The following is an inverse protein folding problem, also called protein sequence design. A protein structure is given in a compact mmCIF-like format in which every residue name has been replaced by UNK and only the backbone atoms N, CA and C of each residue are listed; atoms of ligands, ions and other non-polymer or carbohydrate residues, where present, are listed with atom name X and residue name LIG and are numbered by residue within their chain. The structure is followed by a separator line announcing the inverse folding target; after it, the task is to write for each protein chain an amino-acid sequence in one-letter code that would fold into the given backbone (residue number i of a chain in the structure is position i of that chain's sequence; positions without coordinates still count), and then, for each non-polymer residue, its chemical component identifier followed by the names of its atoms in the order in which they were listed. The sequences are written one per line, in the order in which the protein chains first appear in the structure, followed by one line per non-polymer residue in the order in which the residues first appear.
data_IF_798020826014
#
_entry.id   IF_798020826014
#
_cell.length_a   1.000
_cell.length_b   1.000
_cell.length_c   1.000
_cell.angle_alpha   90.00
_cell.angle_beta   90.00
_cell.angle_gamma   90.00
#
_symmetry.space_group_name_H-M   'P 1'
#
loop_
_entity.id
_entity.type
_entity.pdbx_description
1 polymer ?
#
# COMPACT_ATOMS: atom_id res chain seq x y z
N UNK A 1 -29.56 31.60 19.27
CA UNK A 1 -28.43 30.47 19.95
C UNK A 1 -28.63 29.15 18.70
N UNK A 2 -28.02 29.05 17.72
CA UNK A 2 -28.65 28.20 16.45
C UNK A 2 -27.37 27.75 15.59
N UNK A 3 -25.88 27.39 16.16
CA UNK A 3 -24.88 26.80 15.01
C UNK A 3 -23.90 25.97 15.33
N UNK A 4 -24.13 25.84 16.76
CA UNK A 4 -22.58 24.62 17.38
C UNK A 4 -23.36 22.78 16.95
N UNK A 5 -24.19 22.67 16.73
CA UNK A 5 -24.92 21.34 16.57
C UNK A 5 -24.70 20.63 15.46
N UNK A 6 -24.85 21.49 14.08
CA UNK A 6 -24.44 20.95 12.48
C UNK A 6 -22.82 20.42 12.30
N UNK A 7 -21.83 21.29 13.68
CA UNK A 7 -20.92 21.00 13.13
C UNK A 7 -20.25 20.06 13.44
N UNK A 8 -20.77 19.72 14.54
CA UNK A 8 -20.08 18.57 15.24
C UNK A 8 -20.76 17.43 14.75
N UNK A 9 -21.84 16.97 13.98
CA UNK A 9 -22.64 16.01 13.60
C UNK A 9 -21.57 15.02 11.48
N UNK A 10 -21.55 16.84 11.01
CA UNK A 10 -21.03 16.71 10.00
C UNK A 10 -19.35 16.65 10.10
N UNK A 11 -18.39 16.64 11.10
CA UNK A 11 -17.44 15.85 11.47
C UNK A 11 -17.33 14.75 12.17
N UNK A 12 -18.18 14.01 12.68
CA UNK A 12 -18.51 12.82 13.11
C UNK A 12 -18.99 11.92 11.75
N UNK A 13 -19.72 12.44 11.04
CA UNK A 13 -19.91 11.80 9.86
C UNK A 13 -18.91 11.61 8.75
N UNK A 14 -18.23 12.53 8.67
CA UNK A 14 -16.58 12.71 7.82
C UNK A 14 -15.81 11.53 8.57
N UNK A 15 -15.50 11.63 10.20
CA UNK A 15 -14.87 10.75 10.61
C UNK A 15 -14.97 9.21 10.78
N UNK A 16 -16.31 8.82 10.52
CA UNK A 16 -16.79 7.65 10.06
C UNK A 16 -16.47 6.98 9.06
N UNK A 17 -16.85 7.98 8.01
CA UNK A 17 -16.52 7.66 7.02
C UNK A 17 -14.86 7.44 6.55
N UNK A 18 -14.26 8.01 6.80
CA UNK A 18 -12.73 8.45 6.95
C UNK A 18 -12.15 6.70 7.55
N UNK A 19 -12.75 6.13 8.76
CA UNK A 19 -12.39 5.17 9.24
C UNK A 19 -12.64 4.06 8.59
N UNK A 20 -13.87 4.16 7.76
CA UNK A 20 -14.16 3.19 6.70
C UNK A 20 -13.35 3.01 5.34
N UNK A 21 -13.09 4.26 4.94
CA UNK A 21 -11.99 4.33 3.72
C UNK A 21 -10.68 3.70 4.35
N UNK A 22 -10.51 4.12 5.43
CA UNK A 22 -8.96 3.35 6.12
C UNK A 22 -8.90 1.78 6.06
N UNK A 23 -10.11 1.20 6.35
CA UNK A 23 -9.76 -0.37 6.61
C UNK A 23 -10.23 -0.19 5.36
N UNK A 24 -10.82 -0.36 3.70
CA UNK A 24 -10.65 -0.49 2.85
C UNK A 24 -9.47 -0.63 2.43
N UNK A 25 -9.00 0.48 1.93
CA UNK A 25 -7.53 0.71 1.58
C UNK A 25 -6.71 -0.21 2.32
N UNK A 26 -6.64 -0.57 3.53
CA UNK A 26 -5.58 -1.53 4.38
C UNK A 26 -5.85 -2.97 3.51
N UNK A 27 -7.22 -3.31 2.98
CA UNK A 27 -7.46 -5.07 2.99
C UNK A 27 -7.28 -4.71 1.49
N UNK A 28 -7.45 -3.77 0.64
CA UNK A 28 -7.14 -3.55 -0.82
C UNK A 28 -5.85 -3.45 -1.06
N UNK A 29 -5.18 -2.96 -0.39
CA UNK A 29 -3.31 -3.27 -0.27
C UNK A 29 -2.87 -4.50 -0.14
N UNK A 30 -3.31 -4.71 1.06
CA UNK A 30 -2.94 -6.31 2.10
C UNK A 30 -3.35 -7.48 0.88
N UNK A 31 -5.00 -7.26 -0.13
CA UNK A 31 -5.20 -8.54 -1.55
C UNK A 31 -4.08 -8.07 -2.29
N UNK A 32 -3.55 -6.78 -2.53
CA UNK A 32 -2.95 -6.11 -3.84
C UNK A 32 -1.27 -7.27 -3.66
N UNK A 33 -0.96 -6.89 -2.57
CA UNK A 33 0.10 -7.17 -1.97
C UNK A 33 0.39 -8.92 -1.88
N UNK A 34 -0.37 -9.56 -1.71
CA UNK A 34 -0.26 -11.00 -1.36
C UNK A 34 -0.42 -11.47 -2.82
N UNK A 35 -1.36 -10.84 -3.78
CA UNK A 35 -1.51 -11.14 -5.37
C UNK A 35 -0.16 -11.26 -6.07
N UNK A 36 0.36 -10.13 -5.62
CA UNK A 36 2.02 -9.75 -5.81
C UNK A 36 2.85 -10.81 -5.88
N UNK A 37 2.84 -10.72 -4.11
CA UNK A 37 3.79 -11.83 -4.00
C UNK A 37 3.75 -12.92 -4.73
N UNK A 38 2.49 -13.56 -4.80
CA UNK A 38 2.14 -14.68 -5.45
C UNK A 38 2.75 -14.48 -7.33
N UNK A 39 2.24 -13.86 -7.67
CA UNK A 39 2.73 -13.70 -8.86
C UNK A 39 4.09 -13.30 -9.39
N UNK A 40 5.11 -13.03 -8.31
CA UNK A 40 6.62 -12.85 -8.64
C UNK A 40 6.79 -14.19 -8.14
N UNK A 41 6.65 -15.18 -7.28
CA UNK A 41 6.85 -16.80 -7.30
C UNK A 41 6.75 -17.48 -7.99
N UNK A 42 5.25 -17.15 -8.89
CA UNK A 42 5.03 -18.01 -10.00
C UNK A 42 6.26 -17.48 -11.48
N UNK A 43 6.61 -16.45 -11.70
CA UNK A 43 7.52 -15.88 -12.51
C UNK A 43 8.59 -16.67 -12.25
N UNK A 44 8.95 -15.82 -11.14
CA UNK A 44 10.79 -16.87 -10.87
C UNK A 44 10.80 -18.45 -10.75
N UNK A 45 9.43 -19.19 -10.77
CA UNK A 45 9.56 -20.42 -11.21
C UNK A 45 9.23 -20.82 -12.88
N UNK A 46 8.41 -19.94 -13.11
CA UNK A 46 8.41 -20.28 -14.93
C UNK A 46 9.99 -19.68 -15.59
N UNK A 47 10.40 -18.92 -15.00
CA UNK A 47 11.37 -18.51 -15.91
C UNK A 47 13.57 -19.25 -15.28
N UNK A 48 12.98 -20.29 -14.22
CA UNK A 48 13.95 -21.12 -13.60
C UNK A 48 15.17 -19.85 -12.66
N UNK A 49 13.91 -18.86 -12.20
CA UNK A 49 14.86 -17.64 -11.01
C UNK A 49 15.06 -18.61 -9.64
N UNK A 50 15.95 -19.64 -9.39
CA UNK A 50 15.63 -20.58 -8.12
C UNK A 50 16.74 -19.56 -7.17
N UNK A 51 18.23 -18.80 -7.67
CA UNK A 51 18.69 -18.27 -6.92
C UNK A 51 19.01 -17.38 -6.80
N UNK A 52 20.09 -16.13 -6.04
CA UNK A 52 20.52 -14.68 -5.82
C UNK A 52 19.55 -14.22 -7.09
N UNK A 53 18.69 -12.52 -6.78
CA UNK A 53 17.92 -11.81 -7.68
C UNK A 53 16.92 -12.15 -8.33
N UNK A 54 16.33 -13.19 -7.98
CA UNK A 54 14.50 -13.47 -7.92
C UNK A 54 13.95 -12.45 -7.93
N UNK A 55 12.79 -12.30 -9.00
CA UNK A 55 11.54 -11.18 -8.95
C UNK A 55 11.29 -10.58 -7.47
N UNK A 56 10.82 -11.58 -7.09
CA UNK A 56 10.64 -11.96 -5.71
C UNK A 56 11.29 -11.46 -4.25
N UNK A 57 12.96 -11.75 -4.49
CA UNK A 57 13.79 -10.98 -3.61
C UNK A 57 14.04 -9.60 -3.83
N UNK A 58 13.80 -9.18 -4.99
CA UNK A 58 14.15 -8.20 -5.25
C UNK A 58 13.37 -6.77 -4.66
N UNK A 59 11.68 -7.45 -4.90
CA UNK A 59 10.79 -6.72 -4.42
C UNK A 59 10.65 -6.95 -3.09
N UNK A 60 11.11 -7.74 -2.09
CA UNK A 60 10.77 -8.43 -1.14
C UNK A 60 10.55 -7.40 0.07
N UNK A 61 11.64 -6.41 0.00
CA UNK A 61 11.66 -5.46 1.49
C UNK A 61 10.46 -4.28 1.22
N UNK A 62 10.26 -3.75 0.06
CA UNK A 62 9.23 -2.80 -0.54
C UNK A 62 7.69 -3.67 -0.08
N UNK A 63 7.76 -4.62 -0.74
CA UNK A 63 6.36 -5.25 -0.41
C UNK A 63 6.17 -5.41 1.23
N UNK A 64 7.05 -5.43 2.09
CA UNK A 64 6.73 -5.82 3.27
C UNK A 64 6.84 -4.43 4.01
N UNK A 65 7.55 -3.17 3.46
CA UNK A 65 7.86 -2.26 4.05
C UNK A 65 5.74 -1.84 3.81
N UNK A 66 5.08 -1.73 2.87
CA UNK A 66 3.84 -1.36 2.10
C UNK A 66 3.20 -2.38 2.72
N UNK A 67 3.34 -3.01 3.35
CA UNK A 67 2.18 -4.05 4.00
C UNK A 67 2.14 -3.37 5.73
N UNK A 68 3.22 -3.14 6.06
CA UNK A 68 3.65 -2.69 7.35
C UNK A 68 2.60 -1.04 7.42
N UNK A 69 2.50 -0.75 6.42
CA UNK A 69 2.02 0.74 6.34
C UNK A 69 0.70 0.40 5.89
N UNK A 70 -0.18 -0.87 5.51
CA UNK A 70 -1.26 -0.77 5.58
C UNK A 70 -1.79 -1.43 6.94
N UNK A 71 -1.02 -2.23 7.70
CA UNK A 71 -1.47 -2.77 9.08
C UNK A 71 -1.53 -1.42 9.83
N UNK A 72 -0.82 -0.60 9.63
CA UNK A 72 -0.88 0.88 10.13
C UNK A 72 -2.66 1.42 9.95
N UNK A 73 -2.86 1.75 8.64
CA UNK A 73 -4.18 1.96 7.92
C UNK A 73 -4.87 1.63 9.08
N UNK A 74 -5.36 0.13 9.30
CA UNK A 74 -6.15 -0.21 9.68
C UNK A 74 -6.05 -0.34 11.80
N UNK A 75 -4.91 0.03 11.82
CA UNK A 75 -4.64 0.29 13.76
C UNK A 75 -5.45 1.77 14.08
N UNK A 76 -4.59 3.28 12.79
CA UNK A 76 -5.58 4.26 12.81
C UNK A 76 -7.21 4.07 12.61
N UNK A 77 -7.51 3.33 11.96
CA UNK A 77 -9.04 3.01 11.59
C UNK A 77 -9.86 2.59 13.09
N UNK A 78 -9.13 1.60 13.96
CA UNK A 78 -9.35 1.01 14.79
C UNK A 78 -9.08 2.05 15.71
N UNK A 79 -8.40 2.99 15.99
CA UNK A 79 -8.54 4.21 17.10
C UNK A 79 -9.61 5.25 16.55
N UNK A 80 -9.97 5.47 15.02
CA UNK A 80 -10.97 6.35 15.08
C UNK A 80 -12.33 5.95 15.38
N UNK A 81 -12.80 4.54 15.38
CA UNK A 81 -13.64 3.76 16.12
C UNK A 81 -13.87 4.34 17.38
N UNK A 82 -12.81 4.08 18.02
CA UNK A 82 -12.76 4.63 19.37
C UNK A 82 -12.74 5.87 20.15
N UNK A 83 -12.42 6.60 19.21
CA UNK A 83 -12.57 7.98 19.49
C UNK A 83 -13.81 9.25 19.52
N UNK A 84 -14.56 8.60 20.52
CA UNK A 84 -15.79 10.23 20.42
C UNK A 84 -15.57 11.53 19.81
N UNK A 85 -14.54 11.82 20.09
CA UNK A 85 -13.90 13.55 19.30
C UNK A 85 -12.87 13.77 18.65
N UNK A 86 -12.86 13.52 17.18
CA UNK A 86 -11.56 13.41 16.24
C UNK A 86 -11.25 15.08 16.26
N UNK A 87 -9.93 15.35 17.02
CA UNK A 87 -9.36 16.27 16.07
C UNK A 87 -9.15 16.26 14.73
N UNK A 88 -9.39 17.72 14.02
CA UNK A 88 -9.19 17.88 12.28
C UNK A 88 -6.64 17.44 12.07
N UNK A 89 -6.54 17.20 13.28
CA UNK A 89 -4.60 17.25 13.02
C UNK A 89 -4.83 15.28 12.76
N UNK A 90 -5.74 14.81 13.42
CA UNK A 90 -6.20 13.30 13.71
C UNK A 90 -6.44 12.63 12.07
N UNK A 91 -7.73 13.61 11.46
CA UNK A 91 -8.23 13.52 10.23
C UNK A 91 -7.19 13.58 9.32
N UNK A 92 -6.71 14.77 9.37
CA UNK A 92 -5.32 15.07 8.02
C UNK A 92 -4.20 14.05 8.10
N UNK A 93 -3.81 13.67 9.52
CA UNK A 93 -2.98 12.52 9.62
C UNK A 93 -3.38 10.99 9.31
N UNK A 94 -4.66 10.91 9.46
CA UNK A 94 -5.14 9.57 8.61
C UNK A 94 -4.99 9.37 7.15
N UNK A 95 -6.12 10.89 6.81
CA UNK A 95 -5.66 11.05 5.73
C UNK A 95 -3.87 10.97 4.78
N UNK A 96 -3.25 12.06 5.37
CA UNK A 96 -1.78 11.61 4.61
C UNK A 96 -1.35 10.01 4.56
N UNK A 97 -1.51 9.16 6.14
CA UNK A 97 -1.24 7.78 5.37
C UNK A 97 -2.08 7.06 4.29
N UNK A 98 -3.27 7.11 4.24
CA UNK A 98 -3.88 7.07 3.19
C UNK A 98 -2.27 7.10 1.58
N UNK A 99 -2.45 8.58 1.55
CA UNK A 99 -2.00 9.03 0.23
C UNK A 99 -0.12 8.34 0.63
N UNK A 100 0.50 7.93 1.10
CA UNK A 100 1.77 7.19 1.56
C UNK A 100 1.43 5.74 1.51
N UNK A 101 0.44 5.18 1.46
CA UNK A 101 0.23 3.43 1.08
C UNK A 101 0.17 4.15 -0.40
N UNK A 102 -0.81 4.73 -1.19
CA UNK A 102 -1.03 5.00 -2.57
C UNK A 102 0.54 4.94 -2.80
N UNK A 103 1.15 5.98 -2.59
CA UNK A 103 2.37 6.19 -3.42
C UNK A 103 3.58 5.13 -3.19
N UNK A 104 3.09 4.26 -1.84
CA UNK A 104 3.92 3.03 -1.64
C UNK A 104 3.72 2.39 -3.04
N UNK A 105 2.34 1.88 -3.23
CA UNK A 105 2.28 0.89 -4.62
C UNK A 105 2.57 1.40 -5.69
N UNK A 106 2.62 2.55 -5.96
CA UNK A 106 2.87 3.21 -7.17
C UNK A 106 4.38 3.10 -7.27
N UNK A 107 5.37 3.40 -6.13
CA UNK A 107 6.82 2.73 -6.12
C UNK A 107 7.18 1.40 -6.45
N UNK A 108 6.35 0.43 -5.93
CA UNK A 108 6.23 -0.80 -6.07
C UNK A 108 5.95 -0.99 -7.56
N UNK A 109 5.50 -0.61 -7.93
CA UNK A 109 5.10 -0.59 -9.66
C UNK A 109 6.05 -0.27 -10.92
N UNK A 110 7.17 0.64 -10.09
CA UNK A 110 8.22 1.66 -10.55
C UNK A 110 9.03 0.49 -10.44
N UNK A 111 9.45 -0.01 -9.21
CA UNK A 111 10.42 -0.92 -8.79
C UNK A 111 10.55 -1.98 -10.24
N UNK A 112 8.93 -2.44 -9.78
CA UNK A 112 8.75 -3.86 -11.05
C UNK A 112 8.99 -3.47 -12.27
N UNK A 113 8.91 -2.63 -12.82
CA UNK A 113 9.28 -1.84 -14.15
C UNK A 113 10.72 -1.64 -14.45
N UNK A 114 11.24 -1.68 -13.15
CA UNK A 114 12.72 -1.26 -13.06
C UNK A 114 13.70 -2.65 -13.05
N UNK A 115 13.10 -3.44 -12.65
CA UNK A 115 13.36 -5.25 -12.59
C UNK A 115 13.42 -5.51 -14.27
N UNK A 116 12.26 -5.76 -14.20
CA UNK A 116 11.92 -5.65 -15.90
C UNK A 116 12.79 -5.06 -17.06
N UNK A 117 13.15 -3.94 -17.00
CA UNK A 117 13.78 -3.51 -17.73
C UNK A 117 15.55 -4.23 -17.49
N UNK A 118 15.82 -4.28 -16.37
CA UNK A 118 16.71 -4.60 -16.43
C UNK A 118 17.54 -5.96 -16.80
N UNK A 119 16.12 -6.85 -16.47
CA UNK A 119 16.23 -8.15 -17.12
C UNK A 119 16.15 -8.75 -18.35
N UNK A 120 15.47 -7.59 -18.93
CA UNK A 120 14.93 -7.86 -20.64
C UNK A 120 15.89 -7.01 -20.93
N UNK A 121 16.88 -6.55 -21.29
CA UNK A 121 18.28 -5.59 -21.84
C UNK A 121 19.57 -6.68 -21.66
N UNK A 122 19.27 -7.60 -20.27
CA UNK A 122 20.95 -8.61 -20.33
C UNK A 122 20.49 -9.73 -21.82
N UNK A 123 18.88 -10.20 -21.79
CA UNK A 123 18.73 -11.07 -22.95
C UNK A 123 18.75 -10.39 -24.21
N UNK A 124 19.20 -9.01 -24.99
CA UNK A 124 19.86 -8.63 -25.86
C UNK A 124 21.37 -8.62 -26.04
N UNK A 125 21.63 -8.80 -25.32
CA UNK A 125 23.03 -8.58 -24.89
C UNK A 125 24.31 -10.11 -25.19
N UNK A 126 23.54 -11.10 -25.52
CA UNK A 126 24.49 -12.14 -25.97
C UNK A 126 23.98 -13.07 -27.41
N UNK A 127 23.38 -12.36 -28.40
CA UNK A 127 23.55 -12.08 -29.63
C UNK A 127 24.40 -11.81 -30.23
N UNK A 128 25.89 -11.60 -30.11
CA UNK A 128 26.52 -10.70 -31.10
C UNK A 128 27.65 -11.46 -30.91
N UNK A 129 27.99 -13.47 -31.81
CA UNK A 129 29.39 -13.63 -32.01
C UNK A 129 29.54 -13.57 -33.22
#
# INVERSE_FOLDING_TARGET
MGKSTNYSDATKSEFSKLGQLLIQTADEAAFCLKALKSNLAEYDTRHGLFFLNTAKSYMRSDIRATKDMASELRHVADQIDKSETPSESEITAARSKIHAVSDAMIDLKKKARAYDRKNSLDDTSETSS
#
